data_IF_043484644220
#
_entry.id   IF_043484644220
#
_cell.length_a   1.000
_cell.length_b   1.000
_cell.length_c   1.000
_cell.angle_alpha   90.00
_cell.angle_beta   90.00
_cell.angle_gamma   90.00
#
_symmetry.space_group_name_H-M   'P 1'
#
loop_
_entity.id
_entity.type
_entity.pdbx_description
1 polymer ?
#
# COMPACT_ATOMS: atom_id res chain seq x y z
N UNK A 1 3.30 6.01 3.23
CA UNK A 1 4.67 6.39 2.65
C UNK A 1 5.15 6.47 1.04
N UNK A 2 5.53 5.43 0.57
CA UNK A 2 5.62 5.58 -0.60
C UNK A 2 5.15 6.25 -1.98
N UNK A 3 4.01 6.89 -1.77
CA UNK A 3 3.19 7.58 -2.86
C UNK A 3 2.93 6.30 -3.99
N UNK A 4 1.82 5.14 -3.50
CA UNK A 4 1.58 3.96 -4.18
C UNK A 4 0.26 4.13 -4.73
N UNK A 5 -0.54 5.15 -4.17
CA UNK A 5 -1.51 5.67 -5.17
C UNK A 5 -1.28 6.20 -6.39
N UNK A 6 -0.55 7.20 -6.32
CA UNK A 6 -0.16 8.23 -7.53
C UNK A 6 0.15 7.14 -8.49
N UNK A 7 1.50 6.22 -8.20
CA UNK A 7 2.50 5.88 -8.73
C UNK A 7 1.33 4.53 -9.47
N UNK A 8 0.62 3.93 -8.95
CA UNK A 8 -0.65 2.67 -9.11
C UNK A 8 -1.72 3.37 -9.98
N UNK A 9 -2.14 4.56 -10.47
CA UNK A 9 -2.58 5.31 -11.25
C UNK A 9 -2.02 5.73 -12.36
N UNK A 10 -0.80 5.95 -12.62
CA UNK A 10 -0.16 6.01 -13.72
C UNK A 10 0.34 4.39 -14.22
N UNK A 11 0.67 3.59 -13.08
CA UNK A 11 0.70 2.49 -13.82
C UNK A 11 -0.84 2.21 -14.82
N UNK A 12 -2.13 1.75 -13.96
CA UNK A 12 -3.16 2.19 -14.99
C UNK A 12 -3.45 2.07 -15.91
N UNK A 13 -2.99 3.63 -16.35
CA UNK A 13 -2.77 4.52 -17.59
C UNK A 13 -2.33 4.25 -18.31
N UNK A 14 -1.12 4.02 -18.28
CA UNK A 14 0.05 3.07 -18.91
C UNK A 14 -0.42 1.77 -19.36
N UNK A 15 -0.70 0.86 -18.82
CA UNK A 15 -0.97 -0.69 -18.78
C UNK A 15 -2.67 -0.69 -19.69
N UNK A 16 -3.65 0.18 -19.54
CA UNK A 16 -4.87 0.64 -20.11
C UNK A 16 -6.05 -0.36 -19.05
N UNK A 17 -5.71 -0.23 -17.97
CA UNK A 17 -6.47 -0.90 -16.82
C UNK A 17 -6.74 -0.18 -15.65
N UNK A 18 -7.93 -0.76 -14.84
CA UNK A 18 -9.10 -0.11 -13.78
C UNK A 18 -7.46 0.20 -12.55
N UNK A 19 -7.74 1.41 -11.75
CA UNK A 19 -7.31 1.33 -10.52
C UNK A 19 -8.53 1.44 -9.44
N UNK A 20 -7.52 0.86 -8.32
CA UNK A 20 -8.57 0.48 -7.66
C UNK A 20 -7.60 0.69 -5.87
N UNK A 21 -7.98 1.41 -4.94
CA UNK A 21 -7.32 1.99 -3.60
C UNK A 21 -8.09 0.71 -3.04
N UNK A 22 -7.27 0.06 -2.04
CA UNK A 22 -7.85 -0.67 -0.74
C UNK A 22 -8.46 0.65 -0.04
N UNK A 23 -7.41 1.42 0.87
CA UNK A 23 -8.22 2.29 1.77
C UNK A 23 -9.10 3.36 1.27
N UNK A 24 -9.06 3.60 -0.14
CA UNK A 24 -10.46 4.51 -0.42
C UNK A 24 -11.38 3.55 -0.83
N UNK A 25 -11.70 2.49 -1.09
CA UNK A 25 -12.56 1.36 -0.70
C UNK A 25 -13.46 1.33 0.61
N UNK A 26 -12.31 1.16 1.53
CA UNK A 26 -12.72 1.21 3.06
C UNK A 26 -13.63 2.18 3.56
N UNK A 27 -13.26 3.29 2.70
CA UNK A 27 -13.62 4.99 2.93
C UNK A 27 -15.07 4.89 2.31
N UNK A 28 -14.97 4.36 1.05
CA UNK A 28 -16.37 4.53 0.30
C UNK A 28 -17.11 3.42 1.08
N UNK A 29 -16.77 2.18 1.57
CA UNK A 29 -17.85 1.61 2.53
C UNK A 29 -18.28 1.88 3.30
N UNK A 30 -17.92 2.50 4.48
CA UNK A 30 -17.56 2.62 5.86
C UNK A 30 -18.40 4.06 5.34
N UNK A 31 -18.38 5.31 4.67
CA UNK A 31 -18.68 6.57 4.86
C UNK A 31 -17.98 7.25 6.08
N UNK A 32 -16.76 7.21 5.70
CA UNK A 32 -15.62 7.23 7.07
C UNK A 32 -14.41 7.44 6.64
N UNK A 33 -13.39 8.52 7.01
CA UNK A 33 -12.17 8.67 6.54
C UNK A 33 -11.38 7.49 7.65
N UNK A 34 -10.18 6.91 6.79
CA UNK A 34 -9.15 5.54 7.71
C UNK A 34 -9.37 5.97 9.37
N UNK A 35 -8.39 7.73 9.41
CA UNK A 35 -8.43 8.16 11.19
C UNK A 35 -9.75 7.22 11.39
N UNK A 36 -10.70 7.62 10.80
CA UNK A 36 -12.20 7.56 12.05
C UNK A 36 -12.06 6.33 12.26
N UNK A 37 -12.39 5.64 11.25
CA UNK A 37 -12.43 4.02 11.05
C UNK A 37 -11.32 3.34 12.16
N UNK A 38 -10.31 3.80 12.12
CA UNK A 38 -9.21 3.00 13.11
C UNK A 38 -9.65 3.73 14.69
N UNK A 39 -10.60 4.61 15.01
CA UNK A 39 -10.59 5.46 16.27
C UNK A 39 -11.58 4.86 16.86
N UNK A 40 -12.46 4.34 16.00
CA UNK A 40 -13.49 3.58 16.38
C UNK A 40 -14.07 2.05 16.32
N UNK A 41 -12.88 1.80 15.42
CA UNK A 41 -13.23 -0.26 15.25
C UNK A 41 -11.43 -0.17 15.66
N UNK A 42 -10.29 0.32 16.25
CA UNK A 42 -9.14 0.19 16.71
C UNK A 42 -8.29 -0.88 15.13
N UNK A 43 -7.28 -1.20 15.12
CA UNK A 43 -6.43 -1.73 14.40
C UNK A 43 -7.05 -3.15 14.01
N UNK A 44 -7.50 -3.79 14.92
CA UNK A 44 -8.33 -5.12 14.73
C UNK A 44 -9.37 -5.53 13.77
N UNK A 45 -10.39 -4.19 13.77
CA UNK A 45 -11.58 -3.91 13.49
C UNK A 45 -11.14 -3.46 11.94
N UNK A 46 -10.18 -2.45 12.01
CA UNK A 46 -9.86 -1.81 10.47
C UNK A 46 -8.96 -2.88 9.42
N UNK A 47 -8.04 -4.23 10.59
CA UNK A 47 -7.66 -5.09 9.49
C UNK A 47 -8.82 -6.08 8.85
N UNK A 48 -9.77 -6.47 9.35
CA UNK A 48 -11.08 -7.13 9.03
C UNK A 48 -11.03 -6.96 8.28
N UNK A 49 -11.83 -5.16 7.98
CA UNK A 49 -12.29 -4.60 7.07
C UNK A 49 -11.27 -4.61 5.22
N UNK A 50 -9.93 -4.69 5.56
CA UNK A 50 -9.18 -4.49 4.94
C UNK A 50 -8.94 -5.64 4.54
N UNK A 51 -9.24 -7.21 4.67
CA UNK A 51 -8.95 -8.16 4.48
C UNK A 51 -10.43 -8.28 3.63
N UNK A 52 -11.55 -7.87 3.94
CA UNK A 52 -12.46 -8.36 3.30
C UNK A 52 -12.32 -7.68 1.68
N UNK A 53 -12.07 -6.02 2.11
CA UNK A 53 -11.83 -5.45 0.48
C UNK A 53 -10.85 -6.19 -0.26
N UNK A 54 -9.31 -6.27 0.01
CA UNK A 54 -8.69 -6.91 -0.80
C UNK A 54 -9.14 -8.28 -1.23
N UNK A 55 -9.68 -8.94 -0.23
CA UNK A 55 -10.67 -10.21 -1.08
C UNK A 55 -11.60 -10.16 -2.53
N UNK A 56 -12.27 -8.95 -2.21
CA UNK A 56 -13.19 -9.00 -2.92
C UNK A 56 -12.65 -7.91 -4.20
N UNK A 57 -11.77 -7.36 -4.39
CA UNK A 57 -10.83 -6.48 -5.09
C UNK A 57 -10.05 -7.40 -6.00
N UNK A 58 -9.22 -7.92 -5.16
CA UNK A 58 -8.14 -9.08 -5.83
C UNK A 58 -9.04 -10.50 -6.49
N UNK A 59 -10.24 -10.13 -7.07
CA UNK A 59 -10.67 -10.98 -7.77
C UNK A 59 -11.15 -10.52 -9.19
N UNK A 60 -11.40 -9.69 -9.03
CA UNK A 60 -11.09 -8.34 -10.41
C UNK A 60 -10.29 -8.88 -10.87
N UNK A 61 -10.00 -9.07 -12.75
CA UNK A 61 -9.06 -8.79 -13.40
C UNK A 61 -9.06 -7.49 -14.12
N UNK A 62 -7.68 -7.65 -14.55
CA UNK A 62 -7.80 -6.38 -15.96
C UNK A 62 -7.34 -5.09 -14.61
N UNK A 63 -6.77 -4.92 -13.77
CA UNK A 63 -7.03 -4.32 -12.97
C UNK A 63 -5.75 -3.92 -11.93
N UNK A 64 -4.93 -2.72 -11.45
CA UNK A 64 -4.00 -2.17 -10.66
C UNK A 64 -4.45 -2.01 -9.57
N UNK A 65 -3.98 -2.50 -8.16
CA UNK A 65 -4.87 -2.05 -7.10
C UNK A 65 -3.74 -1.60 -6.18
N UNK A 66 -3.98 -0.50 -5.72
CA UNK A 66 -2.73 -0.38 -4.18
C UNK A 66 -3.45 -0.62 -2.74
N UNK A 67 -2.32 -1.05 -2.31
CA UNK A 67 -3.06 -2.02 -0.62
C UNK A 67 -2.34 -1.11 0.27
N UNK A 68 -3.15 -0.92 1.60
CA UNK A 68 -2.22 -0.21 2.29
C UNK A 68 -0.78 -0.89 3.07
N UNK A 69 0.22 -0.12 3.67
CA UNK A 69 1.20 -0.96 3.93
C UNK A 69 0.96 -1.85 5.28
N UNK A 70 0.17 -1.81 5.82
CA UNK A 70 -0.42 -2.38 6.86
C UNK A 70 -0.94 -4.51 6.35
N UNK A 71 -1.34 -4.49 5.18
CA UNK A 71 -2.18 -5.15 4.59
C UNK A 71 -1.36 -6.35 4.89
N UNK A 72 0.00 -6.57 4.34
CA UNK A 72 0.82 -7.36 4.33
C UNK A 72 1.38 -8.25 5.67
N UNK A 73 0.48 -7.73 7.09
CA UNK A 73 0.52 -8.36 8.10
C UNK A 73 0.02 -9.92 8.37
N UNK A 74 -1.33 -9.63 7.25
CA UNK A 74 -2.53 -10.77 7.24
C UNK A 74 -2.14 -11.62 5.98
N UNK A 75 -1.98 -13.22 6.80
CA UNK A 75 -1.37 -14.17 6.35
C UNK A 75 -2.44 -14.77 4.76
N UNK A 76 -3.71 -14.01 4.99
CA UNK A 76 -4.65 -14.58 4.25
C UNK A 76 -4.30 -13.45 3.13
N UNK A 77 -4.18 -12.12 3.14
CA UNK A 77 -4.20 -11.18 2.45
C UNK A 77 -2.54 -11.48 1.24
N UNK A 78 -1.61 -11.98 2.05
CA UNK A 78 -0.42 -12.24 1.59
C UNK A 78 -0.58 -13.60 0.63
N UNK A 79 -1.29 -14.31 0.88
CA UNK A 79 -1.75 -15.77 0.03
C UNK A 79 -2.69 -15.26 -1.49
N UNK A 80 -3.98 -14.46 -1.12
CA UNK A 80 -4.55 -13.56 -1.98
C UNK A 80 -3.90 -12.48 -2.96
N UNK A 81 -2.97 -11.52 -2.43
CA UNK A 81 -2.09 -11.01 -3.13
C UNK A 81 -1.14 -12.09 -4.33
N UNK A 82 -0.52 -12.73 -3.57
CA UNK A 82 0.23 -13.74 -4.47
C UNK A 82 -0.18 -14.59 -5.48
N UNK A 83 -1.48 -15.47 -5.26
CA UNK A 83 -2.06 -16.36 -5.95
C UNK A 83 -2.90 -15.57 -7.13
N UNK A 84 -2.96 -14.14 -6.49
CA UNK A 84 -4.20 -13.72 -7.63
C UNK A 84 -3.48 -12.41 -8.64
N UNK A 85 -2.28 -11.94 -8.60
CA UNK A 85 -1.71 -11.11 -9.39
C UNK A 85 0.14 -11.11 -9.11
N UNK A 86 0.35 -10.05 -9.82
CA UNK A 86 2.21 -9.44 -9.91
C UNK A 86 2.06 -8.37 -8.61
N UNK A 87 2.86 -9.25 -7.54
CA UNK A 87 2.63 -8.34 -6.81
C UNK A 87 4.39 -7.46 -6.53
N UNK A 88 4.04 -6.04 -7.01
CA UNK A 88 4.86 -4.92 -6.65
C UNK A 88 5.33 -4.68 -5.77
N UNK A 89 6.33 -4.34 -5.25
CA UNK A 89 6.71 -4.02 -3.61
C UNK A 89 7.59 -2.40 -4.26
N UNK A 90 6.76 -1.63 -3.84
CA UNK A 90 7.73 0.09 -3.66
C UNK A 90 8.45 0.41 -2.79
N UNK A 91 10.14 0.37 -2.60
CA UNK A 91 10.71 0.11 -1.60
C UNK A 91 11.09 2.19 -1.80
N UNK A 92 11.59 2.34 -0.77
CA UNK A 92 11.19 3.45 -0.24
C UNK A 92 12.39 3.77 1.10
N UNK A 93 13.60 4.66 1.32
CA UNK A 93 14.18 4.91 2.63
C UNK A 93 13.21 5.50 4.01
N UNK A 94 13.83 5.23 5.01
CA UNK A 94 13.44 5.83 5.98
C UNK A 94 13.04 7.15 6.09
N UNK A 95 14.29 8.06 5.74
CA UNK A 95 14.21 9.60 5.14
C UNK A 95 13.39 10.11 4.65
N UNK A 96 12.60 8.87 3.20
CA UNK A 96 12.08 9.89 2.25
C UNK A 96 10.29 9.62 3.11
N UNK A 97 10.22 8.48 4.10
CA UNK A 97 8.84 8.01 4.69
C UNK A 97 8.54 8.97 5.45
N UNK A 98 9.65 9.42 6.74
CA UNK A 98 9.70 10.75 7.38
C UNK A 98 9.17 12.13 6.64
N UNK A 99 9.94 12.50 6.12
CA UNK A 99 9.65 13.40 5.13
C UNK A 99 8.49 13.93 4.71
N UNK A 100 7.62 12.58 4.59
CA UNK A 100 6.25 12.38 3.42
C UNK A 100 4.96 12.45 4.66
N UNK A 101 5.59 11.59 5.69
CA UNK A 101 4.64 11.41 6.76
C UNK A 101 4.33 12.58 7.98
N UNK A 102 5.59 14.15 7.66
CA UNK A 102 5.25 15.14 8.23
C UNK A 102 4.19 16.00 7.08
N UNK A 103 3.84 15.53 6.24
CA UNK A 103 2.81 15.76 5.48
C UNK A 103 1.24 15.43 5.46
N UNK A 104 1.88 14.19 5.71
CA UNK A 104 0.25 12.87 5.40
C UNK A 104 -0.34 12.69 7.22
N UNK A 105 -0.96 13.46 7.78
CA UNK A 105 -1.61 12.97 9.29
C UNK A 105 -2.59 11.64 8.88
N UNK A 106 -2.92 11.91 7.95
CA UNK A 106 -3.66 10.50 7.62
C UNK A 106 -3.43 9.26 8.03
N UNK A 107 -2.35 8.92 8.50
CA UNK A 107 -1.65 7.53 8.50
C UNK A 107 -1.97 7.14 10.52
N UNK A 108 -2.72 7.23 10.57
CA UNK A 108 -3.18 6.73 12.06
C UNK A 108 -1.99 6.19 12.82
N UNK A 109 -1.23 5.32 12.29
CA UNK A 109 -0.10 4.71 12.95
C UNK A 109 0.67 5.63 13.31
N UNK A 110 1.17 6.34 12.49
CA UNK A 110 2.04 7.54 12.58
C UNK A 110 1.86 8.80 13.73
N UNK A 111 0.45 8.40 14.21
CA UNK A 111 0.37 9.84 14.84
C UNK A 111 -0.15 9.24 16.80
N UNK A 112 1.01 8.95 16.84
CA UNK A 112 1.58 8.41 18.30
C UNK A 112 2.83 9.56 19.01
N UNK A 113 3.06 9.53 20.26
CA UNK A 113 3.59 10.41 21.01
C UNK A 113 5.29 9.94 20.24
N UNK A 114 5.77 8.89 19.73
CA UNK A 114 6.61 8.43 19.63
C UNK A 114 7.40 9.29 18.19
N UNK A 115 8.49 9.23 17.93
CA UNK A 115 9.14 9.95 16.93
C UNK A 115 8.64 9.43 15.45
N UNK A 116 8.50 9.87 14.51
CA UNK A 116 7.90 9.27 13.49
C UNK A 116 9.09 8.54 12.62
N UNK A 117 10.35 8.46 12.89
CA UNK A 117 11.53 7.87 11.96
C UNK A 117 11.27 6.97 13.46
N UNK A 118 11.42 6.69 14.68
CA UNK A 118 11.19 5.24 15.48
C UNK A 118 10.13 4.44 15.12
N UNK A 119 9.06 5.20 15.11
CA UNK A 119 7.41 4.21 14.49
C UNK A 119 7.93 3.25 13.04
N UNK A 120 8.77 4.70 11.86
CA UNK A 120 8.73 3.79 10.93
C UNK A 120 10.01 2.79 10.70
N UNK A 121 10.70 2.47 11.50
CA UNK A 121 11.87 1.64 11.85
C UNK A 121 11.11 0.26 12.03
N UNK A 122 10.63 0.49 13.18
CA UNK A 122 9.85 -0.52 13.72
C UNK A 122 8.71 -1.04 13.16
N UNK A 123 7.85 -0.75 11.88
CA UNK A 123 7.44 -1.00 11.46
C UNK A 123 8.18 -1.78 9.97
N UNK A 124 9.11 -1.10 9.26
CA UNK A 124 9.95 -1.73 8.49
C UNK A 124 10.96 -3.04 9.05
N UNK A 125 11.57 -3.19 10.15
CA UNK A 125 11.69 -4.40 10.74
C UNK A 125 10.69 -5.45 10.80
N UNK A 126 9.37 -5.10 11.30
CA UNK A 126 8.05 -6.40 10.92
C UNK A 126 7.61 -6.05 9.62
N UNK A 127 7.41 -5.31 8.92
CA UNK A 127 6.96 -5.23 7.50
C UNK A 127 7.86 -5.56 5.96
N UNK A 128 9.32 -5.22 6.39
CA UNK A 128 9.89 -5.69 4.70
C UNK A 128 10.35 -6.77 4.84
N UNK A 129 10.30 -7.68 5.35
CA UNK A 129 10.32 -9.47 5.37
C UNK A 129 8.75 -9.81 4.68
N UNK A 130 8.23 -9.16 5.10
CA UNK A 130 6.41 -9.54 4.65
C UNK A 130 6.40 -9.20 3.01
N UNK A 131 6.95 -8.11 2.71
CA UNK A 131 6.87 -7.70 1.67
C UNK A 131 8.09 -7.96 0.27
N UNK A 132 9.14 -8.52 1.34
CA UNK A 132 10.04 -9.38 -0.10
C UNK A 132 9.46 -10.63 -0.47
N UNK A 133 8.75 -11.44 0.89
CA UNK A 133 8.07 -12.68 0.79
C UNK A 133 7.42 -13.08 -0.29
N UNK A 134 5.95 -11.59 -0.51
CA UNK A 134 5.44 -11.88 -1.65
C UNK A 134 5.77 -11.47 -2.90
N UNK A 135 6.46 -10.16 -2.93
CA UNK A 135 7.06 -8.78 -3.84
C UNK A 135 7.68 -10.26 -4.98
N UNK A 136 6.82 -9.85 -5.90
CA UNK A 136 7.57 -10.35 -7.72
C UNK A 136 8.35 -9.52 -8.46
N UNK A 137 8.38 -7.99 -7.76
CA UNK A 137 9.05 -6.75 -8.39
C UNK A 137 9.21 -6.28 -7.61
N UNK A 138 10.31 -5.61 -7.13
CA UNK A 138 10.89 -4.62 -5.99
C UNK A 138 11.47 -3.14 -7.23
N UNK A 139 10.90 -2.19 -6.65
CA UNK A 139 11.23 -0.65 -7.41
C UNK A 139 11.17 0.21 -6.33
N UNK A 140 12.54 0.40 -6.97
CA UNK A 140 13.19 1.91 -5.67
C UNK A 140 12.04 3.33 -5.76
N UNK A 141 11.53 3.95 -5.12
CA UNK A 141 10.96 4.68 -5.54
C UNK A 141 11.42 6.40 -5.40
N UNK A 142 12.64 6.39 -5.01
CA UNK A 142 13.74 7.79 -4.38
C UNK A 142 13.85 8.58 -5.65
N UNK A 143 13.27 10.07 -4.87
CA UNK A 143 13.75 11.16 -6.04
C UNK A 143 13.27 10.45 -7.46
N UNK A 144 12.19 10.30 -7.46
CA UNK A 144 11.74 10.03 -8.90
C UNK A 144 10.19 10.40 -9.19
N UNK A 145 9.85 10.50 -10.27
CA UNK A 145 8.56 10.96 -9.99
C UNK A 145 7.85 9.35 -10.55
N UNK A 146 5.92 9.77 -10.50
CA UNK A 146 5.56 8.63 -10.31
C UNK A 146 5.46 8.02 -11.76
N UNK A 147 5.61 8.60 -12.49
CA UNK A 147 5.44 8.56 -14.32
C UNK A 147 6.66 7.25 -14.24
N UNK A 148 7.94 8.19 -13.61
CA UNK A 148 9.10 7.36 -14.11
C UNK A 148 9.21 6.02 -13.74
N UNK A 149 8.74 6.08 -11.94
CA UNK A 149 8.41 4.71 -11.58
C UNK A 149 7.59 3.96 -12.22
N UNK A 150 6.45 4.23 -12.97
CA UNK A 150 5.13 3.19 -13.43
C UNK A 150 6.08 2.73 -14.67
N UNK A 151 6.62 4.01 -14.78
CA UNK A 151 7.17 2.75 -16.55
C UNK A 151 8.41 2.48 -15.89
N UNK A 152 9.53 2.13 -14.89
CA UNK A 152 10.09 0.99 -14.66
C UNK A 152 9.65 -0.14 -14.13
N UNK A 153 8.32 -0.06 -13.63
CA UNK A 153 7.33 -1.16 -13.07
C UNK A 153 6.80 -2.08 -14.51
N UNK A 154 6.67 -1.34 -15.88
CA UNK A 154 5.98 -1.75 -16.77
C UNK A 154 7.11 -2.28 -17.74
N UNK A 155 8.51 -1.96 -17.77
CA UNK A 155 9.32 -2.40 -18.25
C UNK A 155 10.13 -3.90 -17.46
N UNK A 156 9.73 -3.59 -16.27
CA UNK A 156 9.92 -4.95 -15.20
C UNK A 156 9.11 -6.44 -15.23
N UNK A 157 7.92 -5.78 -16.00
CA UNK A 157 6.51 -6.76 -16.18
C UNK A 157 6.86 -7.10 -17.65
N UNK A 158 7.69 -7.00 -18.54
CA UNK A 158 7.62 -7.59 -19.75
C UNK A 158 6.40 -7.77 -20.14
N UNK A 159 5.56 -6.64 -20.57
CA UNK A 159 4.31 -6.87 -20.95
C UNK A 159 4.74 -5.92 -22.83
#
# INVERSE_FOLDING_TARGET
>A
GAGKSTIGRELADKLHLEFFDSDQEIERRTGADIAWVFDLEGEEGFRLREETVIEDLSEKQGIVLATGGGSVISAQVRNRLSARGIVVYLETTIDKQVARTQRDRRRPLLQTDEEPRTVLENLAVERNPLYEEIADVIVQTDDQSAKVVASKIVERLDF
#
